data_IF_789438480592
#
_entry.id   IF_789438480592
#
_cell.length_a   1.000
_cell.length_b   1.000
_cell.length_c   1.000
_cell.angle_alpha   90.00
_cell.angle_beta   90.00
_cell.angle_gamma   90.00
#
_symmetry.space_group_name_H-M   'P 1'
#
loop_
_entity.id
_entity.type
_entity.pdbx_description
1 polymer ?
#
# COMPACT_ATOMS: atom_id res chain seq x y z
N UNK A 1 -12.04 8.36 49.53
CA UNK A 1 -11.53 7.49 48.98
C UNK A 1 -11.58 6.76 48.14
N UNK A 2 -11.45 6.75 47.27
CA UNK A 2 -10.79 6.48 46.00
C UNK A 2 -10.05 5.10 46.02
N UNK A 3 -10.75 4.64 45.30
CA UNK A 3 -9.74 3.74 44.28
C UNK A 3 -9.99 3.75 43.24
N UNK A 4 -9.06 4.16 42.47
CA UNK A 4 -8.64 4.61 41.31
C UNK A 4 -8.80 3.28 40.41
N UNK A 5 -9.76 3.50 39.23
CA UNK A 5 -10.05 2.43 37.86
C UNK A 5 -8.46 2.37 37.30
N UNK A 6 -7.28 1.55 37.99
CA UNK A 6 -6.22 1.18 36.83
C UNK A 6 -6.70 1.30 35.57
N UNK A 7 -6.14 1.82 34.83
CA UNK A 7 -6.29 1.74 33.26
C UNK A 7 -5.50 0.54 33.23
N UNK A 8 -6.18 -0.92 32.38
CA UNK A 8 -5.02 -1.93 31.84
C UNK A 8 -4.32 -1.40 30.91
N UNK A 9 -3.32 -1.17 31.20
CA UNK A 9 -2.25 -1.61 30.26
C UNK A 9 -2.35 -2.54 29.60
N UNK A 10 -2.76 -2.81 28.31
CA UNK A 10 -2.49 -4.22 27.47
C UNK A 10 -1.38 -4.18 27.23
N UNK A 11 -0.72 -5.18 27.80
CA UNK A 11 0.84 -5.05 27.32
C UNK A 11 0.71 -5.71 26.02
N UNK A 12 0.48 -5.55 24.73
CA UNK A 12 0.56 -5.58 23.41
C UNK A 12 1.66 -6.64 23.19
N UNK A 13 1.28 -7.71 23.10
CA UNK A 13 2.04 -9.12 22.74
C UNK A 13 2.93 -8.96 21.78
N UNK A 14 4.13 -9.34 21.88
CA UNK A 14 5.09 -8.97 20.76
C UNK A 14 4.61 -9.62 19.68
N UNK A 15 4.90 -8.70 18.79
CA UNK A 15 4.39 -8.44 17.18
C UNK A 15 4.80 -9.52 16.41
N UNK A 16 4.19 -10.93 16.45
CA UNK A 16 5.62 -11.76 15.48
C UNK A 16 6.14 -10.96 13.72
N UNK A 17 6.70 -11.26 13.93
CA UNK A 17 7.74 -10.08 12.36
C UNK A 17 6.38 -9.40 11.56
N UNK A 18 5.69 -8.30 11.77
CA UNK A 18 4.45 -8.25 10.35
C UNK A 18 5.10 -7.89 9.40
N UNK A 19 4.56 -8.49 8.72
CA UNK A 19 4.65 -8.16 7.15
C UNK A 19 3.76 -7.24 6.79
N UNK A 20 4.19 -6.08 6.16
CA UNK A 20 3.66 -5.20 5.74
C UNK A 20 3.31 -4.81 4.13
N UNK A 21 2.23 -4.62 3.75
CA UNK A 21 2.16 -4.56 2.26
C UNK A 21 1.40 -2.87 2.12
N UNK A 22 2.11 -2.22 0.98
CA UNK A 22 1.03 -1.01 0.82
C UNK A 22 0.21 -1.19 -0.37
N UNK A 23 -0.86 -0.99 -0.84
CA UNK A 23 -1.63 -0.97 -2.03
C UNK A 23 -1.91 0.53 -2.07
N UNK A 24 -1.26 0.22 -4.00
CA UNK A 24 -1.61 1.74 -4.61
C UNK A 24 -2.77 1.80 -5.48
N UNK A 25 -4.05 1.89 -5.76
CA UNK A 25 -4.59 1.27 -6.58
C UNK A 25 -4.57 3.39 -7.74
N UNK A 26 -3.92 2.86 -8.90
CA UNK A 26 -3.79 3.88 -10.03
C UNK A 26 -4.77 3.76 -11.65
N UNK A 27 -5.23 4.73 -11.72
CA UNK A 27 -5.73 5.23 -13.21
C UNK A 27 -4.88 6.15 -14.07
N UNK A 28 -3.89 6.25 -14.86
CA UNK A 28 -3.39 7.28 -15.50
C UNK A 28 -2.65 8.07 -15.23
N UNK A 29 -2.12 7.34 -14.11
CA UNK A 29 -0.72 8.21 -13.17
C UNK A 29 0.72 8.39 -13.26
N UNK A 30 0.48 8.26 -14.68
CA UNK A 30 2.27 8.07 -15.14
C UNK A 30 3.23 9.34 -14.98
N UNK A 31 2.58 10.86 -14.60
CA UNK A 31 3.37 11.44 -13.83
C UNK A 31 3.66 11.69 -12.70
N UNK A 32 3.08 10.85 -11.32
CA UNK A 32 2.90 10.54 -10.09
C UNK A 32 3.35 9.33 -9.49
N UNK A 33 3.07 8.59 -10.38
CA UNK A 33 3.32 7.22 -9.76
C UNK A 33 4.65 6.44 -9.38
N UNK A 34 5.80 7.11 -10.18
CA UNK A 34 7.22 7.10 -10.03
C UNK A 34 7.60 7.46 -8.24
N UNK A 35 7.13 8.69 -8.31
CA UNK A 35 7.80 9.14 -6.75
C UNK A 35 6.58 8.70 -5.62
N UNK A 36 5.53 8.26 -6.03
CA UNK A 36 4.75 7.45 -4.88
C UNK A 36 5.28 6.49 -4.26
N UNK A 37 6.14 5.25 -5.40
CA UNK A 37 6.57 4.35 -5.12
C UNK A 37 7.88 4.48 -4.42
N UNK A 38 8.46 5.48 -4.54
CA UNK A 38 9.64 6.08 -4.02
C UNK A 38 9.62 6.71 -2.86
N UNK A 39 8.71 7.15 -2.48
CA UNK A 39 8.34 7.97 -1.50
C UNK A 39 7.78 6.46 0.06
N UNK A 40 6.96 5.72 -0.94
CA UNK A 40 6.68 4.43 0.12
C UNK A 40 8.12 3.69 0.83
N UNK A 41 9.25 3.10 -0.40
CA UNK A 41 10.10 2.69 0.02
C UNK A 41 11.27 3.24 0.74
N UNK A 42 11.16 4.88 0.81
CA UNK A 42 11.94 5.11 1.91
C UNK A 42 11.40 5.27 2.81
N UNK A 43 9.87 5.83 3.32
CA UNK A 43 9.85 5.65 4.60
C UNK A 43 9.17 4.09 4.81
N UNK A 44 9.25 2.83 4.30
CA UNK A 44 8.83 1.67 4.34
C UNK A 44 9.74 0.61 3.94
N UNK A 45 10.68 0.35 4.43
CA UNK A 45 11.77 -0.33 3.10
C UNK A 45 11.75 -1.71 3.58
N UNK A 46 11.21 -2.15 4.78
CA UNK A 46 10.52 -3.48 4.55
C UNK A 46 9.25 -4.00 3.94
N UNK A 47 8.50 -2.71 3.32
CA UNK A 47 6.72 -3.56 2.70
C UNK A 47 7.34 -4.02 1.39
N UNK A 48 6.16 -4.61 1.07
CA UNK A 48 5.88 -5.10 -0.45
C UNK A 48 5.11 -3.91 -0.47
N UNK A 49 5.23 -3.46 -1.97
CA UNK A 49 4.31 -2.81 -2.75
C UNK A 49 3.95 -3.02 -4.00
N UNK A 50 2.46 -2.51 -3.84
CA UNK A 50 1.72 -3.43 -4.77
C UNK A 50 0.87 -1.93 -5.43
N UNK A 51 1.00 -2.10 -7.09
CA UNK A 51 0.68 -1.09 -7.81
C UNK A 51 -0.69 -2.35 -8.02
N UNK A 52 -2.05 -1.28 -7.99
CA UNK A 52 -3.26 -1.68 -8.94
C UNK A 52 -3.52 -1.23 -10.09
N UNK A 53 -3.11 -1.16 -11.27
CA UNK A 53 -3.68 -0.46 -12.17
C UNK A 53 -4.93 -0.52 -12.86
N UNK A 54 -5.97 -0.25 -13.22
CA UNK A 54 -7.55 0.06 -13.32
C UNK A 54 -7.48 0.38 -14.66
N UNK A 55 -6.93 0.02 -15.38
CA UNK A 55 -6.95 -0.34 -17.17
C UNK A 55 -6.24 1.04 -17.64
N UNK A 56 -5.16 2.03 -17.13
CA UNK A 56 -4.48 3.09 -17.90
C UNK A 56 -4.36 2.63 -19.16
N UNK A 57 -4.37 3.71 -19.72
CA UNK A 57 -3.88 3.50 -21.58
C UNK A 57 -2.52 4.34 -21.62
N UNK A 58 -1.31 5.37 -20.16
CA UNK A 58 -0.41 5.96 -20.60
C UNK A 58 1.00 5.28 -19.58
N UNK A 59 1.86 5.47 -19.81
CA UNK A 59 3.16 5.04 -19.34
C UNK A 59 2.73 4.75 -17.54
N UNK A 60 1.64 4.55 -16.84
CA UNK A 60 1.68 4.57 -15.26
C UNK A 60 2.16 3.31 -15.50
N UNK A 61 2.08 2.01 -16.21
CA UNK A 61 2.74 0.66 -15.61
C UNK A 61 4.32 0.41 -14.92
N UNK A 62 4.48 1.03 -16.38
CA UNK A 62 6.18 0.95 -16.90
C UNK A 62 6.73 1.61 -15.84
N UNK A 63 6.44 2.98 -15.30
CA UNK A 63 7.03 3.65 -14.47
C UNK A 63 6.97 3.26 -12.92
N UNK A 64 5.74 2.47 -12.56
CA UNK A 64 5.72 1.65 -11.67
C UNK A 64 6.59 0.54 -11.01
N UNK A 65 6.74 -0.74 -12.48
CA UNK A 65 7.46 -1.35 -12.31
C UNK A 65 8.80 -0.80 -12.44
N UNK A 66 9.36 0.47 -13.09
CA UNK A 66 10.33 1.06 -13.06
C UNK A 66 11.23 1.49 -11.52
N UNK A 67 9.83 2.05 -10.77
CA UNK A 67 10.11 2.09 -9.44
C UNK A 67 10.19 1.34 -8.55
N UNK A 68 10.04 -0.39 -8.84
CA UNK A 68 10.28 -1.07 -8.16
C UNK A 68 8.83 -1.62 -7.53
N UNK A 69 8.01 -1.26 -7.82
CA UNK A 69 6.04 -1.65 -7.50
C UNK A 69 6.11 -3.07 -7.91
N UNK A 70 5.56 -4.10 -7.48
CA UNK A 70 5.13 -4.87 -7.83
C UNK A 70 3.31 -4.70 -8.47
N UNK A 71 3.37 -4.92 -10.12
CA UNK A 71 2.39 -4.31 -10.30
C UNK A 71 1.32 -5.20 -10.65
N UNK A 72 -0.20 -5.32 -10.49
CA UNK A 72 -1.35 -5.96 -10.43
C UNK A 72 -1.97 -5.12 -11.56
N UNK A 73 -2.71 -5.52 -12.63
CA UNK A 73 -3.31 -4.92 -13.31
C UNK A 73 -4.82 -5.52 -13.29
N UNK A 74 -5.89 -4.84 -13.20
CA UNK A 74 -7.36 -5.15 -13.03
C UNK A 74 -8.02 -4.64 -14.32
N UNK A 75 -8.36 -5.59 -15.32
CA UNK A 75 -9.33 -5.24 -16.50
C UNK A 75 -10.66 -4.87 -16.12
N UNK A 76 -11.06 -4.76 -15.13
CA UNK A 76 -12.28 -4.58 -14.71
C UNK A 76 -12.99 -3.23 -14.22
N UNK A 77 -12.93 -2.07 -14.52
CA UNK A 77 -13.25 -0.67 -14.02
C UNK A 77 -13.66 -0.59 -12.92
N UNK A 78 -13.65 0.11 -11.84
CA UNK A 78 -14.43 0.33 -10.64
C UNK A 78 -13.10 0.10 -9.30
N UNK A 79 -13.22 0.79 -8.19
CA UNK A 79 -12.55 0.70 -7.17
C UNK A 79 -12.96 -0.50 -6.40
N UNK A 80 -13.88 -0.70 -6.55
CA UNK A 80 -14.25 -2.20 -5.73
C UNK A 80 -14.02 -3.59 -6.52
N UNK A 81 -13.28 -3.52 -7.90
CA UNK A 81 -12.60 -4.60 -8.23
C UNK A 81 -11.64 -4.54 -7.90
N UNK A 82 -10.45 -3.54 -7.41
CA UNK A 82 -9.16 -3.31 -6.87
C UNK A 82 -9.05 -3.88 -5.52
N UNK A 83 -9.88 -3.73 -4.85
CA UNK A 83 -9.83 -3.42 -3.12
C UNK A 83 -10.31 -5.25 -2.91
N UNK A 84 -10.86 -5.80 -3.82
CA UNK A 84 -11.65 -7.29 -3.83
C UNK A 84 -10.59 -8.20 -3.89
N UNK A 85 -9.68 -8.26 -4.79
CA UNK A 85 -9.18 -9.37 -5.28
C UNK A 85 -7.08 -9.08 -5.51
#
# INVERSE_FOLDING_TARGET
MSQAIAARGEERQPRSRERLAVLVPCFNEEATIGAVVADFRAALPEAAIYVYDNNSADRTLDLARAAGALVRREMHQGKGNVVRR
#
